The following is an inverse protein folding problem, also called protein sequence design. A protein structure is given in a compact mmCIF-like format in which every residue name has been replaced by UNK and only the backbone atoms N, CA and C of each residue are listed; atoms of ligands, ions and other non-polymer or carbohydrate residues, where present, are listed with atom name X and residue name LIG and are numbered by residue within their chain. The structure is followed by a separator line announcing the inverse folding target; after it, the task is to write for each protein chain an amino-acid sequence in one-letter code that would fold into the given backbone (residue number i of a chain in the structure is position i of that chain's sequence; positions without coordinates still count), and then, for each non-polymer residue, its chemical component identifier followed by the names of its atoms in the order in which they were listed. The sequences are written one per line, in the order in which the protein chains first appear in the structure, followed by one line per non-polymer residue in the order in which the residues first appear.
data_IF_375006846215
#
_entry.id   IF_375006846215
#
_cell.length_a   1.000
_cell.length_b   1.000
_cell.length_c   1.000
_cell.angle_alpha   90.00
_cell.angle_beta   90.00
_cell.angle_gamma   90.00
#
_symmetry.space_group_name_H-M   'P 1'
#
loop_
_entity.id
_entity.type
_entity.pdbx_description
1 polymer ?
#
# COMPACT_ATOMS: atom_id res chain seq x y z
N UNK A 1 -12.01 5.44 8.96
CA UNK A 1 -10.75 6.73 7.88
C UNK A 1 -9.41 6.53 7.77
N UNK A 2 -8.43 5.99 9.32
CA UNK A 2 -7.53 5.97 9.02
C UNK A 2 -6.79 4.57 8.07
N UNK A 3 -7.56 3.15 8.24
CA UNK A 3 -7.61 1.90 7.39
C UNK A 3 -7.75 2.50 5.85
N UNK A 4 -9.12 3.09 5.80
CA UNK A 4 -9.71 3.28 4.77
C UNK A 4 -8.83 4.34 3.66
N UNK A 5 -8.31 4.96 4.22
CA UNK A 5 -7.21 5.93 3.54
C UNK A 5 -5.74 5.37 3.04
N UNK A 6 -5.40 4.44 3.93
CA UNK A 6 -3.91 3.71 3.95
C UNK A 6 -4.43 2.75 2.75
N UNK A 7 -5.46 2.34 2.67
CA UNK A 7 -6.01 1.45 1.39
C UNK A 7 -5.65 1.49 0.26
N UNK A 8 -6.75 3.03 0.31
CA UNK A 8 -6.65 3.74 -0.61
C UNK A 8 -5.33 4.12 -1.66
N UNK A 9 -4.36 4.89 -0.70
CA UNK A 9 -3.10 5.07 -1.53
C UNK A 9 -2.43 4.08 -1.48
N UNK A 10 -3.19 2.73 -1.02
CA UNK A 10 -2.12 1.48 -1.73
C UNK A 10 -2.68 1.16 -3.43
N UNK A 11 -3.45 1.33 -3.37
CA UNK A 11 -4.45 0.73 -4.51
C UNK A 11 -4.45 1.89 -5.24
N UNK A 12 -3.98 3.18 -5.21
CA UNK A 12 -3.40 4.16 -6.32
C UNK A 12 -1.98 4.06 -6.64
N UNK A 13 -1.32 4.12 -5.89
CA UNK A 13 0.55 4.01 -6.04
C UNK A 13 0.44 2.32 -6.64
N UNK A 14 -0.51 1.38 -6.52
CA UNK A 14 -0.51 0.16 -7.32
C UNK A 14 -1.24 0.90 -8.38
N UNK A 15 -1.90 0.94 -8.76
CA UNK A 15 -2.09 1.67 -10.11
C UNK A 15 -1.70 2.81 -10.91
N UNK A 16 -0.78 3.11 -10.35
CA UNK A 16 -0.35 4.69 -11.09
C UNK A 16 0.81 3.48 -11.40
N UNK A 17 1.83 2.20 -11.36
CA UNK A 17 3.07 1.68 -10.81
C UNK A 17 2.60 0.80 -12.37
N UNK A 18 1.10 0.37 -12.92
CA UNK A 18 0.82 -0.91 -13.28
C UNK A 18 0.23 -0.61 -14.58
N UNK A 19 -1.02 0.42 -14.36
CA UNK A 19 -1.78 0.98 -15.60
C UNK A 19 -1.46 2.33 -16.51
N UNK A 20 -0.81 1.78 -17.29
CA UNK A 20 -0.20 3.16 -18.21
C UNK A 20 -1.68 4.36 -18.67
N UNK A 21 -2.52 4.14 -18.71
CA UNK A 21 -3.04 4.85 -19.69
C UNK A 21 -4.23 5.63 -18.42
N UNK A 22 -3.60 7.36 -18.43
CA UNK A 22 -5.27 8.10 -17.29
C UNK A 22 -6.62 7.38 -17.27
N UNK A 23 -6.88 7.49 -18.21
CA UNK A 23 -8.30 7.02 -18.32
C UNK A 23 -8.86 5.84 -17.60
N UNK A 24 -7.98 4.55 -18.24
CA UNK A 24 -7.96 3.33 -17.58
C UNK A 24 -7.88 3.56 -16.03
N UNK A 25 -6.44 3.79 -16.04
CA UNK A 25 -6.44 4.11 -14.30
C UNK A 25 -7.07 4.93 -13.44
N UNK A 26 -7.80 5.61 -13.86
CA UNK A 26 -9.01 6.56 -13.42
C UNK A 26 -10.03 5.31 -13.12
N UNK A 27 -10.64 4.66 -14.33
CA UNK A 27 -11.50 3.94 -13.82
C UNK A 27 -11.47 2.01 -13.20
N UNK A 28 -10.08 2.18 -12.99
CA UNK A 28 -9.41 1.05 -12.37
C UNK A 28 -9.49 1.70 -10.57
N UNK A 29 -9.17 2.62 -10.40
CA UNK A 29 -9.03 3.47 -9.27
C UNK A 29 -10.37 3.69 -8.58
N UNK A 30 -11.67 3.99 -9.60
CA UNK A 30 -12.93 4.27 -8.85
C UNK A 30 -13.32 2.92 -8.75
N UNK A 31 -13.57 1.73 -9.04
CA UNK A 31 -13.68 0.38 -8.61
C UNK A 31 -13.22 -0.55 -7.66
N UNK A 32 -11.77 0.37 -7.55
CA UNK A 32 -11.01 -0.37 -6.31
C UNK A 32 -11.62 0.62 -4.99
N UNK A 33 -11.54 1.90 -5.49
CA UNK A 33 -12.18 2.24 -3.91
C UNK A 33 -13.50 1.84 -4.00
N UNK A 34 -14.37 1.80 -4.68
CA UNK A 34 -15.91 1.35 -4.15
C UNK A 34 -15.50 -0.23 -3.36
N UNK A 35 -14.78 -1.20 -4.11
CA UNK A 35 -14.63 -2.46 -3.20
C UNK A 35 -13.96 -1.96 -1.51
N UNK A 36 -12.83 -1.21 -1.45
CA UNK A 36 -12.14 -0.94 -0.40
C UNK A 36 -13.50 -0.14 0.88
N UNK A 37 -13.75 1.02 0.04
CA UNK A 37 -15.26 0.96 1.19
C UNK A 37 -16.21 -0.15 1.73
N UNK A 38 -17.07 -0.70 0.79
CA UNK A 38 -17.15 -1.60 1.02
C UNK A 38 -16.90 -3.17 1.92
N UNK A 39 -15.33 -3.08 1.57
CA UNK A 39 -14.38 -3.85 2.67
C UNK A 39 -14.57 -3.64 4.19
N UNK A 40 -14.26 -2.19 4.19
CA UNK A 40 -14.58 -1.61 5.52
C UNK A 40 -16.32 -0.96 6.38
N UNK A 41 -17.33 -1.61 5.38
CA UNK A 41 -18.54 -1.43 5.77
C UNK A 41 -18.40 -0.52 5.68
N UNK A 42 -18.33 0.85 4.92
CA UNK A 42 -18.39 2.09 4.61
C UNK A 42 -19.25 2.48 3.50
N UNK A 43 -20.31 3.22 3.62
CA UNK A 43 -20.90 4.47 2.04
C UNK A 43 -19.96 5.22 1.49
N UNK A 44 -20.06 5.60 0.11
CA UNK A 44 -19.43 6.74 -0.51
C UNK A 44 -19.90 7.55 -0.01
N UNK A 45 -21.29 8.03 0.12
CA UNK A 45 -21.42 9.23 0.86
C UNK A 45 -21.43 9.76 2.32
N UNK A 46 -21.36 8.40 2.98
CA UNK A 46 -20.46 8.80 4.36
C UNK A 46 -19.13 8.75 4.63
N UNK A 47 -18.07 8.57 3.62
CA UNK A 47 -16.85 8.84 3.40
C UNK A 47 -16.81 9.73 3.16
N UNK A 48 -17.33 10.22 2.14
CA UNK A 48 -17.28 11.82 1.43
C UNK A 48 -17.68 12.67 2.46
N UNK A 49 -18.44 12.88 3.29
CA UNK A 49 -19.11 13.41 3.96
C UNK A 49 -17.74 13.81 5.17
N UNK A 50 -17.40 12.56 5.63
CA UNK A 50 -16.25 12.39 6.67
C UNK A 50 -14.87 13.10 6.22
N UNK A 51 -14.44 13.03 4.77
CA UNK A 51 -13.12 13.48 4.30
C UNK A 51 -13.41 15.18 4.21
N UNK A 52 -15.14 15.47 3.85
CA UNK A 52 -14.80 16.41 3.38
C UNK A 52 -14.75 17.53 5.00
N UNK A 53 -15.16 16.68 5.61
CA UNK A 53 -14.88 17.20 7.22
C UNK A 53 -13.40 17.93 7.43
N UNK A 54 -12.50 16.81 7.41
CA UNK A 54 -10.68 17.15 7.55
C UNK A 54 -10.30 17.68 6.46
N UNK A 55 -11.46 18.35 4.94
CA UNK A 55 -10.38 19.59 3.90
C UNK A 55 -10.91 20.72 4.83
N UNK A 56 -11.64 20.58 5.64
CA UNK A 56 -12.29 22.16 5.82
C UNK A 56 -11.56 22.40 7.24
N UNK A 57 -10.77 21.33 7.85
CA UNK A 57 -9.97 21.38 9.12
C UNK A 57 -8.66 21.01 9.12
N UNK A 58 -7.99 21.60 8.28
CA UNK A 58 -6.18 21.68 8.23
C UNK A 58 -5.63 20.76 9.25
N UNK A 59 -5.66 21.77 10.48
CA UNK A 59 -5.13 20.98 11.41
C UNK A 59 -5.26 19.40 11.55
N UNK A 60 -6.63 18.97 11.65
CA UNK A 60 -7.11 17.84 11.78
C UNK A 60 -6.91 16.44 10.71
N UNK A 61 -6.34 17.13 9.54
CA UNK A 61 -6.07 16.76 8.37
C UNK A 61 -4.36 16.22 8.63
N UNK A 62 -3.79 17.11 8.99
CA UNK A 62 -2.14 16.73 9.50
C UNK A 62 -2.30 15.80 9.89
N UNK A 63 -2.81 15.55 11.25
CA UNK A 63 -2.77 14.62 12.46
C UNK A 63 -3.27 13.20 11.68
N UNK A 64 -4.26 13.54 10.83
CA UNK A 64 -4.88 12.27 10.31
C UNK A 64 -3.77 11.63 9.33
N UNK A 65 -3.01 12.34 8.50
CA UNK A 65 -2.17 11.83 7.74
C UNK A 65 -0.93 11.82 8.19
N UNK A 66 0.05 12.31 9.93
CA UNK A 66 0.82 11.80 10.66
C UNK A 66 0.30 9.97 10.82
N UNK A 67 -1.31 9.90 11.34
CA UNK A 67 -1.50 8.57 12.11
C UNK A 67 -1.47 7.36 10.65
N UNK A 68 -1.74 7.80 9.41
CA UNK A 68 -1.55 6.82 8.35
C UNK A 68 -0.52 6.69 7.50
N UNK A 69 0.83 7.49 7.70
CA UNK A 69 2.03 7.18 7.65
C UNK A 69 2.41 6.35 8.50
N UNK A 70 2.43 6.67 10.16
CA UNK A 70 2.74 5.60 10.61
C UNK A 70 2.31 4.08 10.71
N UNK A 71 0.93 4.10 10.28
CA UNK A 71 0.03 2.92 10.07
C UNK A 71 0.84 2.49 8.73
N UNK A 72 1.14 3.06 7.81
CA UNK A 72 1.84 2.37 6.25
C UNK A 72 3.40 1.84 6.63
N UNK A 73 3.79 2.94 7.60
CA UNK A 73 5.37 2.21 7.95
C UNK A 73 5.29 1.18 8.85
N UNK A 74 4.17 1.23 9.63
CA UNK A 74 4.00 -0.14 10.70
C UNK A 74 3.72 -1.51 9.66
N UNK A 75 3.03 -1.69 8.98
CA UNK A 75 2.41 -2.84 7.72
C UNK A 75 4.04 -3.05 6.94
N UNK A 76 4.26 -1.75 6.24
CA UNK A 76 6.08 -2.19 5.54
C UNK A 76 7.08 -3.11 6.51
N UNK A 77 7.06 -2.35 7.65
CA UNK A 77 8.18 -3.31 8.41
C UNK A 77 7.64 -4.85 8.88
N UNK A 78 6.47 -4.99 9.09
CA UNK A 78 5.43 -6.51 9.08
C UNK A 78 6.32 -6.93 7.79
N UNK A 79 5.59 -6.46 6.50
CA UNK A 79 6.57 -7.74 5.39
C UNK A 79 7.38 -7.51 5.47
N UNK A 80 8.25 -6.78 5.67
CA UNK A 80 9.95 -7.05 5.81
C UNK A 80 10.19 -7.92 6.55
N UNK A 81 9.72 -8.39 8.17
CA UNK A 81 9.71 -9.17 8.99
C UNK A 81 9.80 -10.38 8.79
N UNK A 82 8.39 -10.56 7.84
CA UNK A 82 8.08 -11.95 7.09
C UNK A 82 8.57 -12.46 6.22
N UNK A 83 9.42 -11.37 5.33
CA UNK A 83 10.23 -11.90 4.37
C UNK A 83 11.92 -12.30 4.97
N UNK A 84 12.03 -12.39 6.34
CA UNK A 84 13.26 -12.60 6.73
C UNK A 84 13.26 -13.93 7.24
N UNK A 85 11.87 -14.48 7.48
CA UNK A 85 11.61 -15.50 8.41
C UNK A 85 11.44 -16.56 7.34
N UNK A 86 10.97 -16.29 6.28
CA UNK A 86 10.79 -17.56 4.84
C UNK A 86 12.27 -17.57 4.03
N UNK A 87 13.75 -16.74 4.37
CA UNK A 87 14.65 -16.80 3.90
C UNK A 87 15.08 -18.39 4.73
N UNK A 88 15.35 -19.87 3.62
CA UNK A 88 16.03 -20.81 4.08
C UNK A 88 17.85 -20.35 4.12
N UNK A 89 18.46 -20.28 5.23
CA UNK A 89 20.03 -20.44 5.19
C UNK A 89 20.82 -21.27 4.08
N UNK A 90 20.87 -21.66 3.04
CA UNK A 90 21.35 -22.35 2.21
C UNK A 90 21.78 -22.13 0.69
N UNK A 91 21.92 -21.63 0.39
CA UNK A 91 22.75 -21.33 -0.87
C UNK A 91 24.24 -20.35 -1.59
N UNK A 92 24.89 -20.36 -0.73
CA UNK A 92 26.46 -19.66 -1.55
C UNK A 92 26.44 -20.17 -2.35
N UNK A 93 26.85 -19.58 -3.73
CA UNK A 93 27.18 -20.11 -4.86
C UNK A 93 28.45 -20.82 -4.35
N UNK A 94 28.66 -21.81 -4.65
CA UNK A 94 30.61 -21.96 -4.76
C UNK A 94 31.03 -21.24 -5.68
N UNK A 95 32.68 -20.84 -5.70
CA UNK A 95 33.34 -20.65 -6.43
C UNK A 95 33.62 -21.63 -7.84
N UNK A 96 33.21 -21.01 -9.10
CA UNK A 96 33.15 -22.09 -10.23
C UNK A 96 34.93 -22.03 -10.74
N UNK A 97 35.08 -23.37 -10.52
CA UNK A 97 36.59 -23.76 -11.16
C UNK A 97 37.98 -23.80 -10.62
N UNK A 98 38.29 -24.04 -9.66
CA UNK A 98 39.30 -24.67 -9.95
C UNK A 98 39.45 -26.30 -11.24
N UNK A 99 39.77 -26.13 -11.89
CA UNK A 99 39.98 -27.13 -12.59
C UNK A 99 41.37 -28.00 -12.45
N UNK A 100 41.61 -28.96 -11.85
CA UNK A 100 43.35 -29.45 -11.59
C UNK A 100 43.32 -30.56 -13.24
N UNK A 101 44.03 -30.22 -13.43
CA UNK A 101 45.23 -31.02 -14.11
C UNK A 101 44.52 -32.62 -15.28
N UNK A 102 44.79 -32.08 -16.46
CA UNK A 102 45.17 -33.68 -17.23
C UNK A 102 46.09 -32.63 -18.67
#
# INVERSE_FOLDING_TARGET
MVQILADVHIAEARIENHVLYPDTALMVFNKEQMQILSQHGVDEEEFRKTYRYYLNNLPQMDKLYEIILDTLSVREAKLRSTDTTGALPGRRPMPEGMKESF
#
